data_IF_597453187353
#
_entry.id   IF_597453187353
#
_cell.length_a   1.000
_cell.length_b   1.000
_cell.length_c   1.000
_cell.angle_alpha   90.00
_cell.angle_beta   90.00
_cell.angle_gamma   90.00
#
_symmetry.space_group_name_H-M   'P 1'
#
loop_
_entity.id
_entity.type
_entity.pdbx_description
1 polymer ?
#
# COMPACT_ATOMS: atom_id res chain seq x y z
N UNK A 1 -20.54 18.98 9.99
CA UNK A 1 -19.08 18.88 10.04
C UNK A 1 -18.37 17.97 9.68
N UNK A 2 -17.74 17.35 8.77
CA UNK A 2 -16.72 15.99 8.72
C UNK A 2 -15.50 16.47 9.19
N UNK A 3 -14.93 15.87 10.50
CA UNK A 3 -13.09 16.23 10.53
C UNK A 3 -12.50 15.57 10.11
N UNK A 4 -11.71 16.00 9.11
CA UNK A 4 -10.07 15.54 9.15
C UNK A 4 -9.69 14.45 9.83
N UNK A 5 -9.43 13.70 10.39
CA UNK A 5 -8.27 12.73 10.65
C UNK A 5 -6.78 12.67 10.51
N UNK A 6 -6.60 13.83 10.70
CA UNK A 6 -4.76 14.49 10.53
C UNK A 6 -3.98 13.21 10.95
N UNK A 7 -4.18 12.30 12.02
CA UNK A 7 -3.09 11.61 12.23
C UNK A 7 -3.02 10.12 11.16
N UNK A 8 -3.78 10.71 10.31
CA UNK A 8 -3.92 9.13 9.19
C UNK A 8 -3.42 8.85 7.94
N UNK A 9 -2.55 8.17 7.79
CA UNK A 9 -0.95 7.62 6.98
C UNK A 9 -1.68 6.46 6.18
N UNK A 10 -1.61 6.49 4.87
CA UNK A 10 -1.53 4.96 4.78
C UNK A 10 -0.74 4.36 3.27
N UNK A 11 0.05 3.21 2.75
CA UNK A 11 1.01 3.08 2.12
C UNK A 11 -0.03 2.03 1.12
N UNK A 12 -1.01 2.02 0.28
CA UNK A 12 -1.76 0.59 -1.04
C UNK A 12 -1.05 0.75 -1.85
N UNK A 13 -1.25 -0.65 -1.67
CA UNK A 13 -0.22 -1.09 -3.16
C UNK A 13 -1.49 -1.99 -3.65
N UNK A 14 -1.71 -1.90 -4.83
CA UNK A 14 -2.12 -3.38 -5.76
C UNK A 14 -1.78 -3.70 -7.35
N UNK A 15 -0.86 -4.72 -7.49
CA UNK A 15 -0.01 -4.74 -8.46
C UNK A 15 -0.27 -4.83 -9.55
N UNK A 16 -1.47 -5.44 -9.81
CA UNK A 16 -2.27 -5.82 -11.25
C UNK A 16 -1.50 -6.99 -12.08
N UNK A 17 -1.16 -6.79 -13.04
CA UNK A 17 -0.91 -7.93 -14.16
C UNK A 17 -1.91 -9.29 -14.45
N UNK A 18 -1.55 -9.98 -14.13
CA UNK A 18 -2.56 -11.56 -14.46
C UNK A 18 -3.74 -11.86 -13.52
N UNK A 19 -3.25 -10.70 -12.43
CA UNK A 19 -4.52 -10.61 -11.02
C UNK A 19 -5.36 -9.19 -10.92
N UNK A 20 -5.91 -8.98 -12.06
CA UNK A 20 -6.34 -7.77 -11.94
C UNK A 20 -7.37 -6.73 -11.27
N UNK A 21 -7.95 -7.98 -10.22
CA UNK A 21 -8.67 -7.30 -9.19
C UNK A 21 -7.85 -6.73 -7.64
N UNK A 22 -6.90 -7.24 -8.21
CA UNK A 22 -5.48 -6.28 -7.33
C UNK A 22 -5.77 -4.91 -7.13
N UNK A 23 -6.12 -4.39 -8.19
CA UNK A 23 -6.07 -2.57 -8.74
C UNK A 23 -7.62 -1.85 -8.32
N UNK A 24 -8.14 -3.13 -8.15
CA UNK A 24 -9.48 -2.43 -7.39
C UNK A 24 -9.64 -2.72 -6.14
N UNK A 25 -9.39 -3.40 -5.62
CA UNK A 25 -9.00 -3.57 -4.20
C UNK A 25 -7.90 -2.38 -3.50
N UNK A 26 -7.00 -2.20 -4.18
CA UNK A 26 -6.56 -1.22 -3.64
C UNK A 26 -6.40 0.43 -4.12
N UNK A 27 -7.65 -0.12 -4.81
CA UNK A 27 -8.09 1.66 -4.92
C UNK A 27 -9.73 2.01 -4.46
N UNK A 28 -10.31 0.66 -3.54
CA UNK A 28 -11.62 0.34 -3.07
C UNK A 28 -11.20 0.93 -1.71
N UNK A 29 -10.08 0.47 -1.19
CA UNK A 29 -9.36 0.69 0.24
C UNK A 29 -8.77 1.67 0.75
N UNK A 30 -8.16 2.64 -0.71
CA UNK A 30 -7.69 3.94 -0.80
C UNK A 30 -8.82 4.64 -0.54
N UNK A 31 -9.93 4.47 -1.32
CA UNK A 31 -11.35 5.60 -1.53
C UNK A 31 -12.14 5.38 0.01
N UNK A 32 -12.14 4.19 0.93
CA UNK A 32 -12.54 4.22 2.18
C UNK A 32 -11.28 5.20 2.83
N UNK A 33 -10.37 4.88 3.05
CA UNK A 33 -9.23 5.80 4.17
C UNK A 33 -9.87 7.08 3.62
N UNK A 34 -9.62 7.68 2.61
CA UNK A 34 -10.04 9.32 2.30
C UNK A 34 -11.27 9.52 2.41
N UNK A 35 -12.02 8.76 2.45
CA UNK A 35 -13.78 9.06 2.84
C UNK A 35 -14.10 10.05 4.23
N UNK A 36 -14.61 10.96 4.04
CA UNK A 36 -14.78 11.86 5.45
C UNK A 36 -15.63 10.99 5.93
N UNK A 37 -16.49 10.76 5.79
CA UNK A 37 -17.84 9.88 6.74
C UNK A 37 -17.07 8.20 6.94
N UNK A 38 -15.89 8.42 6.70
CA UNK A 38 -15.45 6.87 7.63
C UNK A 38 -14.35 7.41 8.22
N UNK A 39 -13.18 7.03 7.43
CA UNK A 39 -11.79 7.70 8.44
C UNK A 39 -11.58 8.54 8.18
N UNK A 40 -11.80 9.34 6.98
CA UNK A 40 -11.28 10.90 6.70
C UNK A 40 -9.57 10.97 6.79
N UNK A 41 -8.99 10.12 6.39
CA UNK A 41 -7.56 10.34 6.25
C UNK A 41 -7.39 11.59 5.33
N UNK A 42 -6.05 12.41 5.67
CA UNK A 42 -5.90 13.75 4.37
C UNK A 42 -5.42 12.51 3.06
N UNK A 43 -6.17 12.88 1.63
CA UNK A 43 -5.95 12.69 0.75
C UNK A 43 -4.36 12.68 0.45
N UNK A 44 -3.65 13.60 1.10
CA UNK A 44 -2.00 13.80 0.39
C UNK A 44 -1.45 12.63 1.32
N UNK A 45 -1.71 12.27 2.52
CA UNK A 45 -1.48 10.90 3.21
C UNK A 45 -1.96 9.47 3.02
N UNK A 46 -2.70 9.95 1.97
CA UNK A 46 -2.74 7.99 1.57
C UNK A 46 -2.27 8.03 -0.17
N UNK A 47 -0.70 7.33 0.17
CA UNK A 47 0.00 6.99 -1.21
C UNK A 47 -0.69 5.52 -1.55
N UNK A 48 -0.99 5.94 -3.36
CA UNK A 48 -1.98 4.31 -3.82
C UNK A 48 -1.14 4.85 -4.75
N UNK A 49 -0.28 3.17 -5.08
CA UNK A 49 0.51 2.46 -6.33
C UNK A 49 -0.14 1.46 -6.55
N UNK A 50 -0.46 1.78 -7.87
CA UNK A 50 -0.99 0.40 -9.05
C UNK A 50 -0.12 0.42 -9.96
N UNK A 51 -0.28 -1.00 -10.62
CA UNK A 51 0.51 -1.42 -11.99
C UNK A 51 1.91 -1.05 -12.27
N UNK A 52 2.54 -0.21 -12.77
CA UNK A 52 3.28 0.22 -13.31
C UNK A 52 3.90 0.95 -12.22
N UNK A 53 3.13 1.56 -11.06
CA UNK A 53 3.33 2.59 -10.02
C UNK A 53 3.88 1.58 -9.07
N UNK A 54 3.73 0.04 -8.88
CA UNK A 54 3.88 -0.88 -7.99
C UNK A 54 4.92 -1.63 -7.66
N UNK A 55 6.10 -0.67 -8.18
CA UNK A 55 7.59 -1.17 -8.30
C UNK A 55 8.28 -1.55 -7.07
N UNK A 56 8.73 -1.93 -6.70
CA UNK A 56 10.13 -2.37 -5.70
C UNK A 56 10.26 -0.82 -4.91
N UNK A 57 11.06 0.24 -6.23
CA UNK A 57 11.53 1.67 -5.53
C UNK A 57 10.45 2.48 -5.01
N UNK A 58 9.33 2.27 -4.97
CA UNK A 58 7.94 3.04 -5.38
C UNK A 58 7.45 2.35 -3.63
N UNK A 59 7.23 1.35 -3.44
CA UNK A 59 6.75 0.59 -2.26
C UNK A 59 7.94 0.99 -1.27
N UNK A 60 9.14 0.96 -1.58
CA UNK A 60 10.35 0.78 -0.18
C UNK A 60 10.44 2.61 0.43
N UNK A 61 10.30 4.04 -0.85
CA UNK A 61 10.15 4.90 -0.97
C UNK A 61 8.81 5.26 0.30
N UNK A 62 7.69 4.51 -0.65
CA UNK A 62 6.78 4.76 0.97
C UNK A 62 6.52 4.50 2.00
N UNK A 63 7.63 3.21 1.61
CA UNK A 63 7.56 2.66 3.50
C UNK A 63 8.57 3.79 4.33
N UNK A 64 9.18 4.65 3.54
CA UNK A 64 10.51 5.46 3.83
C UNK A 64 9.83 6.16 4.39
N UNK A 65 9.17 6.81 3.57
CA UNK A 65 7.73 8.26 3.70
C UNK A 65 7.48 8.20 4.74
N UNK A 66 6.31 6.79 5.33
CA UNK A 66 5.74 6.54 6.32
C UNK A 66 6.48 6.61 7.34
N UNK A 67 7.84 5.91 7.71
CA UNK A 67 8.83 6.21 8.76
C UNK A 67 9.02 7.23 9.38
N UNK A 68 9.21 8.23 8.26
CA UNK A 68 9.77 9.66 8.69
C UNK A 68 8.49 10.43 9.11
N UNK A 69 7.56 10.32 8.18
CA UNK A 69 5.99 11.75 8.77
C UNK A 69 5.41 11.44 9.80
N UNK A 70 5.27 10.45 9.76
CA UNK A 70 4.25 9.12 11.18
C UNK A 70 4.90 9.72 12.16
N UNK A 71 3.80 9.68 13.52
CA UNK A 71 4.18 10.25 14.83
C UNK A 71 3.98 9.11 15.96
N UNK A 72 4.29 8.75 17.01
CA UNK A 72 3.05 8.22 17.96
C UNK A 72 2.15 8.30 17.79
N UNK A 73 1.62 9.10 17.86
CA UNK A 73 -0.26 9.19 18.02
C UNK A 73 -0.54 8.85 16.13
N UNK A 74 0.26 8.62 15.59
CA UNK A 74 -0.19 7.94 13.77
C UNK A 74 -0.72 6.82 13.74
N UNK A 75 -2.27 6.63 13.00
CA UNK A 75 -2.76 5.53 12.80
C UNK A 75 -1.85 5.16 11.26
N UNK A 76 -1.54 4.14 10.94
CA UNK A 76 -1.08 3.46 9.72
C UNK A 76 -1.51 2.70 9.10
N UNK A 77 -1.96 2.63 7.87
CA UNK A 77 -2.26 1.63 6.88
C UNK A 77 -1.24 0.69 6.20
N UNK A 78 -0.63 -0.15 5.73
CA UNK A 78 0.02 -0.78 4.99
C UNK A 78 -0.73 -1.82 4.79
N UNK A 79 -0.97 -1.54 3.14
CA UNK A 79 -2.49 -2.90 2.49
C UNK A 79 -1.50 -3.38 1.26
N UNK A 80 -1.22 -4.13 0.80
CA UNK A 80 -0.34 -5.00 -0.34
C UNK A 80 -1.72 -5.76 -1.26
N UNK A 81 -1.69 -5.75 -2.19
CA UNK A 81 -2.81 -6.96 -2.55
C UNK A 81 -1.95 -7.39 -4.01
N UNK A 82 -1.77 -8.37 -4.79
CA UNK A 82 -0.88 -8.71 -5.62
C UNK A 82 0.01 -10.34 -5.33
N UNK A 83 0.70 -10.79 -6.17
CA UNK A 83 1.15 -12.20 -5.81
C UNK A 83 2.42 -11.83 -4.62
N UNK A 84 2.36 -12.80 -3.84
CA UNK A 84 3.35 -13.71 -3.06
C UNK A 84 4.43 -14.60 -3.64
N UNK A 85 5.85 -15.03 -3.10
CA UNK A 85 6.37 -15.66 -3.73
C UNK A 85 6.89 -16.40 -2.33
N UNK A 86 7.30 -17.81 -2.08
CA UNK A 86 7.17 -18.77 -1.24
C UNK A 86 8.86 -19.72 -2.00
N UNK A 87 10.05 -19.23 -0.59
CA UNK A 87 11.03 -19.71 -1.34
C UNK A 87 11.84 -20.91 0.07
N UNK A 88 12.02 -22.48 -0.11
CA UNK A 88 12.76 -22.96 0.96
C UNK A 88 14.27 -22.78 0.50
N UNK A 89 14.83 -22.69 1.65
CA UNK A 89 15.83 -22.13 2.26
C UNK A 89 16.63 -23.32 2.86
N UNK A 90 18.25 -23.92 3.49
CA UNK A 90 18.51 -24.70 4.30
C UNK A 90 18.36 -23.99 5.40
N UNK A 91 17.92 -22.85 5.58
CA UNK A 91 17.67 -22.49 7.13
C UNK A 91 16.56 -21.51 8.02
N UNK A 92 15.38 -22.26 6.25
CA UNK A 92 13.63 -22.30 6.88
C UNK A 92 13.12 -21.76 5.55
N UNK A 93 11.93 -21.46 5.64
CA UNK A 93 11.37 -21.10 4.51
C UNK A 93 11.13 -19.64 4.56
N UNK A 94 10.99 -18.64 3.27
CA UNK A 94 11.12 -17.37 3.64
C UNK A 94 9.91 -16.84 2.26
N UNK A 95 8.86 -15.57 2.65
CA UNK A 95 7.98 -15.13 1.86
C UNK A 95 8.44 -14.35 1.43
N UNK A 96 7.43 -13.36 0.27
CA UNK A 96 7.85 -12.07 -0.32
C UNK A 96 6.70 -11.61 -0.83
N UNK A 97 6.81 -10.57 -1.08
CA UNK A 97 5.89 -9.58 -1.93
C UNK A 97 6.25 -9.63 -3.16
N UNK A 98 5.82 -9.37 -4.03
CA UNK A 98 6.17 -9.57 -5.91
C UNK A 98 5.28 -8.45 -6.51
N UNK A 99 6.36 -7.10 -6.26
CA UNK A 99 5.89 -5.87 -6.47
C UNK A 99 5.93 -6.44 -8.07
N UNK A 100 5.42 -5.18 -8.99
CA UNK A 100 5.15 -4.66 -10.53
C UNK A 100 7.09 -5.30 -11.23
N UNK A 101 6.66 -6.34 -11.82
CA UNK A 101 7.84 -6.10 -13.24
C UNK A 101 7.22 -5.91 -14.28
N UNK A 102 8.10 -5.52 -15.03
CA UNK A 102 7.75 -5.77 -16.42
C UNK A 102 8.23 -7.26 -16.90
N UNK A 103 7.02 -7.90 -18.09
CA UNK A 103 7.67 -9.07 -18.48
C UNK A 103 8.29 -8.13 -20.46
N UNK A 104 9.36 -7.88 -20.53
CA UNK A 104 9.85 -7.67 -22.18
C UNK A 104 9.22 -8.55 -22.95
#
# INVERSE_FOLDING_TARGET
MTAIFQQGFALVVGVGGDLPNTIDDAKGLANILKDEGRCAYPTNQVNLLVSEAAIRENILSGLDNLAQTSNPDATVVIYFSGHGYHVETSIGSQYYLMPFWCQD
#
